data_IF_726977160610
#
_entry.id   IF_726977160610
#
_cell.length_a   1.000
_cell.length_b   1.000
_cell.length_c   1.000
_cell.angle_alpha   90.00
_cell.angle_beta   90.00
_cell.angle_gamma   90.00
#
_symmetry.space_group_name_H-M   'P 1'
#
loop_
_entity.id
_entity.type
_entity.pdbx_description
1 polymer ?
#
# COMPACT_ATOMS: atom_id res chain seq x y z
N UNK A 1 -14.65 12.13 -2.73
CA UNK A 1 -14.08 10.48 -1.92
C UNK A 1 -15.36 10.40 -1.50
N UNK A 2 -14.86 9.03 -1.80
CA UNK A 2 -16.71 7.71 -1.10
C UNK A 2 -16.20 7.53 0.66
N UNK A 3 -17.13 7.35 1.26
CA UNK A 3 -17.65 7.14 2.12
C UNK A 3 -17.18 5.53 2.47
N UNK A 4 -16.23 5.25 3.46
CA UNK A 4 -16.60 3.67 3.38
C UNK A 4 -17.96 3.25 4.08
N UNK A 5 -18.22 2.18 4.01
CA UNK A 5 -19.17 1.47 5.10
C UNK A 5 -18.54 1.04 6.36
N UNK A 6 -19.34 0.57 6.96
CA UNK A 6 -18.71 0.40 8.72
C UNK A 6 -17.66 -1.04 8.72
N UNK A 7 -18.15 -1.67 7.44
CA UNK A 7 -17.49 -2.77 7.68
C UNK A 7 -15.91 -2.65 7.26
N UNK A 8 -16.03 -1.57 5.85
CA UNK A 8 -14.42 -1.53 5.21
C UNK A 8 -14.19 -0.39 6.16
N UNK A 9 -14.52 0.27 7.43
CA UNK A 9 -14.00 1.41 7.97
C UNK A 9 -13.00 0.47 9.31
N UNK A 10 -13.44 -0.76 9.76
CA UNK A 10 -13.22 -1.28 10.81
C UNK A 10 -12.03 -2.21 10.00
N UNK A 11 -12.06 -2.83 8.89
CA UNK A 11 -10.63 -3.31 8.08
C UNK A 11 -9.52 -2.37 7.53
N UNK A 12 -10.22 -1.07 7.25
CA UNK A 12 -9.28 0.06 7.24
C UNK A 12 -8.22 0.21 8.44
N UNK A 13 -9.19 0.46 9.56
CA UNK A 13 -8.41 0.88 10.68
C UNK A 13 -7.60 0.06 11.38
N UNK A 14 -8.51 -1.40 11.22
CA UNK A 14 -7.72 -2.58 11.89
C UNK A 14 -5.92 -3.28 11.28
N UNK A 15 -5.84 -2.81 9.69
CA UNK A 15 -5.25 -3.15 8.67
C UNK A 15 -3.91 -2.55 8.07
N UNK A 16 -4.82 -1.50 7.74
CA UNK A 16 -4.04 -0.26 6.60
C UNK A 16 -3.74 1.35 7.24
N UNK A 17 -4.60 1.90 8.22
CA UNK A 17 -4.37 2.93 8.57
C UNK A 17 -3.36 3.20 9.37
N UNK A 18 -2.28 4.36 9.07
CA UNK A 18 -1.06 4.55 9.76
C UNK A 18 -1.33 4.54 11.21
N UNK A 19 -0.69 4.17 12.36
CA UNK A 19 -0.23 4.38 13.75
C UNK A 19 0.77 4.69 14.19
N UNK A 20 0.53 5.97 15.38
CA UNK A 20 2.20 6.06 16.01
C UNK A 20 1.93 5.41 17.07
N UNK A 21 3.59 5.35 17.81
CA UNK A 21 4.33 4.49 18.20
C UNK A 21 3.30 3.61 19.80
N UNK A 22 2.37 4.50 19.91
CA UNK A 22 1.47 3.68 21.29
C UNK A 22 0.55 2.90 20.25
N UNK A 23 0.56 3.05 18.92
CA UNK A 23 -0.92 2.38 18.36
C UNK A 23 -1.95 2.77 18.03
N UNK A 24 -1.94 4.36 18.24
CA UNK A 24 -3.04 4.84 17.73
C UNK A 24 -3.19 5.18 16.45
N UNK A 25 -4.48 5.15 16.11
CA UNK A 25 -4.81 5.26 14.24
C UNK A 25 -5.08 6.97 14.29
N UNK A 26 -3.53 7.28 13.35
CA UNK A 26 -3.69 8.85 12.91
C UNK A 26 -3.73 8.92 11.59
N UNK A 27 -3.72 8.13 10.98
CA UNK A 27 -4.23 8.22 9.20
C UNK A 27 -6.34 8.03 8.73
N UNK A 28 -6.66 8.84 8.44
CA UNK A 28 -7.74 8.63 8.04
C UNK A 28 -7.93 7.78 6.56
N UNK A 29 -8.84 6.97 5.65
CA UNK A 29 -8.99 6.54 4.50
C UNK A 29 -8.73 7.79 3.81
N UNK A 30 -8.84 9.08 3.67
CA UNK A 30 -8.68 10.17 2.72
C UNK A 30 -7.22 10.26 2.93
N UNK A 31 -7.00 10.40 4.07
CA UNK A 31 -5.18 11.11 4.13
C UNK A 31 -4.40 9.53 3.61
N UNK A 32 -4.97 8.31 3.51
CA UNK A 32 -4.44 6.59 2.96
C UNK A 32 -3.96 6.94 1.42
N UNK A 33 -5.48 7.45 1.05
CA UNK A 33 -5.63 7.79 -0.36
C UNK A 33 -4.63 8.16 -1.00
N UNK A 34 -4.61 9.78 -0.04
CA UNK A 34 -3.55 10.67 -1.08
C UNK A 34 -1.75 10.43 -0.73
N UNK A 35 -1.74 9.61 0.54
CA UNK A 35 -0.31 8.58 0.60
C UNK A 35 0.06 7.95 -0.65
N UNK A 36 -0.74 6.94 -0.63
CA UNK A 36 -0.92 6.31 -1.86
C UNK A 36 -0.77 6.68 -3.05
N UNK A 37 -1.33 7.82 -3.58
CA UNK A 37 -1.62 8.82 -5.16
C UNK A 37 -0.05 9.58 -4.78
N UNK A 38 0.44 9.96 -4.03
CA UNK A 38 1.99 10.54 -4.12
C UNK A 38 2.53 9.59 -3.97
N UNK A 39 3.01 8.63 -3.38
CA UNK A 39 3.80 7.65 -3.28
C UNK A 39 4.16 6.65 -4.95
N UNK A 40 2.97 6.29 -5.39
CA UNK A 40 2.80 6.02 -7.06
C UNK A 40 3.27 7.09 -8.03
N UNK A 41 2.75 8.42 -8.18
CA UNK A 41 3.21 9.73 -8.31
C UNK A 41 4.48 10.04 -8.58
N UNK A 42 4.93 9.89 -7.58
CA UNK A 42 6.63 9.75 -7.17
C UNK A 42 7.29 9.06 -8.63
N UNK A 43 6.97 8.36 -8.76
CA UNK A 43 7.44 7.57 -10.10
C UNK A 43 7.40 7.84 -11.30
N UNK A 44 6.71 9.25 -11.78
CA UNK A 44 6.56 9.67 -12.82
C UNK A 44 7.56 11.12 -13.14
N UNK A 45 8.16 10.87 -14.19
CA UNK A 45 9.59 11.85 -14.59
C UNK A 45 8.57 13.75 -14.75
N UNK A 46 7.39 13.87 -15.16
CA UNK A 46 6.23 15.17 -15.60
C UNK A 46 5.54 14.72 -14.82
N UNK A 47 4.67 15.57 -14.70
CA UNK A 47 3.46 16.25 -14.14
C UNK A 47 2.96 15.03 -12.84
N UNK A 48 3.85 15.46 -12.16
CA UNK A 48 3.54 13.91 -10.55
C UNK A 48 2.33 14.63 -10.17
N UNK A 49 1.97 16.07 -9.73
CA UNK A 49 1.22 16.59 -9.35
C UNK A 49 -0.15 16.05 -10.24
N UNK A 50 -0.16 15.98 -11.25
CA UNK A 50 -1.73 15.74 -11.95
C UNK A 50 -1.94 14.28 -12.02
N UNK A 51 -0.74 13.47 -12.05
CA UNK A 51 -1.18 11.74 -11.83
C UNK A 51 -1.05 11.84 -10.38
N UNK A 52 -1.06 12.31 -8.99
CA UNK A 52 -0.92 12.18 -8.02
C UNK A 52 -2.60 11.65 -7.28
N UNK A 53 -3.23 13.57 -8.59
CA UNK A 53 -4.73 14.11 -7.83
C UNK A 53 -5.45 13.07 -9.16
N UNK A 54 -4.67 12.12 -9.92
CA UNK A 54 -5.90 11.27 -11.21
C UNK A 54 -5.67 9.93 -10.25
N UNK A 55 -4.90 9.72 -9.74
CA UNK A 55 -4.73 8.50 -8.98
C UNK A 55 -5.76 8.56 -7.60
N UNK A 56 -5.46 9.78 -6.82
CA UNK A 56 -6.47 9.96 -5.72
C UNK A 56 -7.87 10.18 -5.95
N UNK A 57 -7.89 10.61 -6.89
CA UNK A 57 -9.48 10.10 -7.38
C UNK A 57 -10.10 9.41 -7.70
N UNK A 58 -9.39 8.26 -8.39
CA UNK A 58 -9.69 6.61 -8.55
C UNK A 58 -9.75 5.86 -7.06
N UNK A 59 -8.34 6.13 -6.46
CA UNK A 59 -9.13 5.32 -5.48
C UNK A 59 -9.45 5.71 -4.23
N UNK A 60 -9.60 7.03 -4.47
CA UNK A 60 -10.96 7.93 -3.06
C UNK A 60 -12.29 7.61 -3.70
N UNK A 61 -12.59 7.31 -4.76
CA UNK A 61 -13.99 6.70 -5.63
C UNK A 61 -14.20 5.13 -5.39
N UNK A 62 -12.45 4.45 -5.10
CA UNK A 62 -13.29 3.15 -5.31
C UNK A 62 -13.46 2.42 -6.38
N UNK A 63 -12.66 3.18 -7.81
CA UNK A 63 -12.84 2.37 -9.21
C UNK A 63 -11.88 2.23 -9.41
N UNK A 64 -10.58 1.98 -8.58
CA UNK A 64 -9.93 1.44 -8.26
C UNK A 64 -9.18 0.98 -7.41
N UNK A 65 -9.06 -0.79 -6.67
CA UNK A 65 -8.47 -0.47 -5.47
C UNK A 65 -7.06 -1.40 -5.52
N UNK A 66 -5.79 -0.99 -5.01
CA UNK A 66 -4.66 -1.78 -5.23
C UNK A 66 -4.62 -2.84 -4.52
N UNK A 67 -4.03 -3.59 -4.42
CA UNK A 67 -3.29 -5.00 -3.28
C UNK A 67 -3.06 -4.27 -2.00
N UNK A 68 -3.43 -5.87 -1.16
CA UNK A 68 -2.91 -5.39 0.13
C UNK A 68 -1.41 -4.96 0.91
N UNK A 69 -0.34 -5.19 0.02
CA UNK A 69 0.75 -4.61 0.46
C UNK A 69 1.04 -2.85 -0.03
N UNK A 70 0.50 -2.57 -0.86
CA UNK A 70 0.16 -0.97 -1.11
C UNK A 70 -0.63 -0.52 -0.22
N UNK A 71 -1.54 -0.49 0.02
CA UNK A 71 -2.32 0.14 1.26
C UNK A 71 -1.05 -0.20 2.79
N UNK A 72 -0.94 -1.21 3.07
CA UNK A 72 -0.13 -2.22 4.37
C UNK A 72 1.08 -1.05 4.47
N UNK A 73 2.12 -0.64 2.97
CA UNK A 73 3.61 -0.30 3.27
C UNK A 73 3.63 1.13 2.46
N UNK A 74 3.23 1.25 1.67
CA UNK A 74 3.66 2.29 0.96
C UNK A 74 3.18 3.80 1.27
N UNK A 75 4.57 4.52 1.09
CA UNK A 75 4.14 5.98 1.68
C UNK A 75 4.41 5.93 3.13
N UNK A 76 4.29 4.59 4.08
CA UNK A 76 4.53 5.08 4.90
C UNK A 76 5.78 5.03 5.56
N UNK A 77 6.41 5.84 6.63
CA UNK A 77 7.83 5.82 7.26
C UNK A 77 8.18 4.77 8.38
N UNK A 78 7.04 3.92 8.76
CA UNK A 78 8.11 3.31 9.49
C UNK A 78 8.44 1.96 9.49
N UNK A 79 8.25 1.91 7.96
CA UNK A 79 8.65 0.16 7.36
C UNK A 79 9.17 0.47 6.07
N UNK A 80 10.26 -0.40 5.74
CA UNK A 80 10.11 -0.58 3.81
C UNK A 80 9.40 -0.11 2.83
N UNK A 81 9.41 -0.04 2.14
CA UNK A 81 8.24 0.05 0.85
C UNK A 81 8.57 -1.42 -0.29
N UNK A 82 6.87 -2.49 -0.03
CA UNK A 82 7.41 -3.54 -0.37
C UNK A 82 5.43 -3.57 -1.28
N UNK A 83 5.51 -3.14 -2.33
CA UNK A 83 4.31 -3.04 -3.04
C UNK A 83 3.51 -4.63 -3.91
N UNK A 84 4.14 -5.69 -3.76
CA UNK A 84 4.02 -6.69 -3.89
C UNK A 84 3.33 -7.78 -3.45
N UNK A 85 1.85 -8.12 -4.07
CA UNK A 85 1.40 -9.46 -3.58
C UNK A 85 2.22 -11.16 -3.50
N UNK A 86 2.78 -11.59 -5.02
CA UNK A 86 2.86 -12.24 -5.55
C UNK A 86 4.40 -12.29 -5.15
N UNK A 87 5.22 -13.59 -5.42
CA UNK A 87 6.28 -14.07 -5.64
C UNK A 87 6.61 -14.87 -6.09
N UNK A 88 7.22 -15.64 -7.15
CA UNK A 88 8.14 -16.70 -7.70
C UNK A 88 9.69 -16.52 -7.33
N UNK A 89 9.95 -17.46 -6.81
CA UNK A 89 11.17 -18.09 -6.41
C UNK A 89 11.57 -19.31 -7.67
N UNK A 90 12.85 -18.79 -7.92
CA UNK A 90 13.40 -20.81 -8.61
C UNK A 90 14.04 -21.49 -7.70
N UNK A 91 13.70 -22.38 -7.70
CA UNK A 91 14.57 -23.68 -7.37
C UNK A 91 14.71 -24.50 -7.84
N UNK A 92 16.13 -25.07 -7.80
CA UNK A 92 17.32 -25.88 -8.36
C UNK A 92 17.33 -27.11 -7.84
N UNK A 93 17.65 -28.37 -8.30
CA UNK A 93 17.71 -29.84 -7.66
C UNK A 93 18.79 -29.79 -6.79
N UNK A 94 19.48 -29.40 -5.59
CA UNK A 94 20.03 -29.40 -4.74
C UNK A 94 19.63 -28.84 -3.23
N UNK A 95 20.17 -29.46 -2.66
CA UNK A 95 20.15 -29.40 -0.69
C UNK A 95 20.34 -27.58 -0.69
N UNK A 96 21.67 -27.27 -1.26
CA UNK A 96 21.63 -25.99 -1.19
C UNK A 96 20.47 -24.56 -1.59
N UNK A 97 20.44 -25.16 -2.59
CA UNK A 97 19.09 -23.93 -3.60
C UNK A 97 18.09 -24.18 -2.49
N UNK A 98 17.54 -25.18 -2.38
CA UNK A 98 16.37 -25.61 -1.54
C UNK A 98 17.00 -24.53 -0.53
N UNK A 99 17.44 -24.87 0.07
CA UNK A 99 17.88 -24.37 1.43
C UNK A 99 18.11 -22.36 1.40
N UNK A 100 18.51 -22.04 0.50
CA UNK A 100 18.81 -20.70 0.72
C UNK A 100 17.46 -19.76 -0.06
N UNK A 101 16.51 -20.78 -0.89
CA UNK A 101 15.25 -20.20 -1.11
C UNK A 101 14.20 -19.87 0.24
N UNK A 102 14.55 -21.02 1.49
CA UNK A 102 13.75 -21.29 2.49
C UNK A 102 14.00 -20.19 3.87
N UNK A 103 15.56 -19.42 3.77
CA UNK A 103 15.98 -19.37 4.99
C UNK A 103 16.20 -17.77 4.43
#
# INVERSE_FOLDING_TARGET
MTQLSDAGQKVFNARYALRDEEGRIIETFEQAVYRLARAAAGAEKENQKYWEEKFASLMGELIFVPSTPIWANMGKPDRPWQPSACFVLAVEDSLHSMYETLM
#
